data_IF_638543227685
#
_entry.id   IF_638543227685
#
_cell.length_a   1.000
_cell.length_b   1.000
_cell.length_c   1.000
_cell.angle_alpha   90.00
_cell.angle_beta   90.00
_cell.angle_gamma   90.00
#
_symmetry.space_group_name_H-M   'P 1'
#
loop_
_entity.id
_entity.type
_entity.pdbx_description
1 polymer ?
#
# COMPACT_ATOMS: atom_id res chain seq x y z
N UNK A 1 5.76 -7.84 -73.30
CA UNK A 1 6.03 -7.20 -72.13
C UNK A 1 5.41 -7.34 -70.95
N UNK A 2 5.68 -8.64 -70.29
CA UNK A 2 4.87 -8.49 -69.13
C UNK A 2 6.16 -8.45 -68.28
N UNK A 3 5.70 -7.32 -67.22
CA UNK A 3 6.56 -7.12 -66.13
C UNK A 3 5.63 -7.86 -64.93
N UNK A 4 6.22 -8.33 -63.76
CA UNK A 4 5.64 -8.86 -62.74
C UNK A 4 5.15 -7.95 -61.09
N UNK A 5 3.98 -8.15 -61.15
CA UNK A 5 3.58 -7.35 -60.07
C UNK A 5 4.11 -8.35 -58.82
N UNK A 6 5.73 -8.52 -58.11
CA UNK A 6 5.84 -8.86 -57.51
C UNK A 6 7.64 -7.99 -56.74
N UNK A 7 7.03 -6.91 -56.44
CA UNK A 7 8.23 -6.25 -55.48
C UNK A 7 7.94 -5.07 -54.28
N UNK A 8 6.33 -5.49 -54.11
CA UNK A 8 5.92 -4.84 -53.42
C UNK A 8 5.31 -4.78 -51.91
N UNK A 9 5.43 -6.19 -51.56
CA UNK A 9 5.40 -6.68 -50.62
C UNK A 9 6.46 -6.70 -49.55
N UNK A 10 7.84 -6.61 -50.04
CA UNK A 10 8.73 -6.93 -49.32
C UNK A 10 9.51 -5.70 -48.44
N UNK A 11 9.02 -4.82 -48.57
CA UNK A 11 9.97 -3.35 -47.96
C UNK A 11 9.25 -2.76 -46.70
N UNK A 12 7.90 -3.62 -46.42
CA UNK A 12 7.28 -2.89 -45.21
C UNK A 12 7.92 -3.87 -43.96
N UNK A 13 8.22 -5.08 -43.89
CA UNK A 13 9.02 -5.70 -42.98
C UNK A 13 10.07 -5.06 -42.48
N UNK A 14 10.99 -4.51 -43.13
CA UNK A 14 12.21 -3.87 -42.87
C UNK A 14 12.41 -2.85 -42.19
N UNK A 15 10.91 -2.33 -42.20
CA UNK A 15 11.31 -0.97 -41.14
C UNK A 15 10.72 -1.10 -39.90
N UNK A 16 10.24 -2.09 -39.49
CA UNK A 16 10.20 -2.01 -38.01
C UNK A 16 11.09 -3.09 -37.04
N UNK A 17 11.98 -3.24 -37.88
CA UNK A 17 13.21 -4.50 -37.33
C UNK A 17 14.32 -3.06 -36.56
N UNK A 18 14.22 -2.25 -36.99
CA UNK A 18 14.83 -0.87 -36.53
C UNK A 18 14.38 0.17 -35.03
N UNK A 19 13.13 -0.78 -34.22
CA UNK A 19 13.11 -0.46 -33.05
C UNK A 19 13.56 -1.27 -32.19
N UNK A 20 14.96 -1.36 -32.56
CA UNK A 20 15.83 -1.81 -31.60
C UNK A 20 15.32 -1.06 -30.18
N UNK A 21 14.39 -2.12 -29.44
CA UNK A 21 14.29 -1.37 -27.83
C UNK A 21 15.63 -1.38 -27.41
N UNK A 22 15.68 -0.19 -27.13
CA UNK A 22 16.88 -0.16 -26.44
C UNK A 22 16.46 -0.76 -25.03
N UNK A 23 17.38 -1.67 -24.73
CA UNK A 23 17.28 -2.04 -23.27
C UNK A 23 17.64 -1.37 -22.47
N UNK A 24 17.60 -0.94 -21.77
CA UNK A 24 17.16 0.29 -21.10
C UNK A 24 17.90 -0.80 -19.35
N UNK A 25 19.31 -0.83 -19.44
CA UNK A 25 19.68 -1.38 -18.66
C UNK A 25 19.45 -1.20 -17.09
N UNK A 26 18.37 -1.68 -16.42
CA UNK A 26 18.05 -1.12 -15.05
C UNK A 26 18.70 -0.95 -13.93
N UNK A 27 19.24 0.71 -13.54
CA UNK A 27 19.83 0.55 -13.10
C UNK A 27 19.79 0.18 -11.39
N UNK A 28 18.72 0.10 -10.74
CA UNK A 28 18.03 -0.52 -9.96
C UNK A 28 17.05 -0.38 -9.70
N UNK A 29 16.22 -0.98 -8.69
CA UNK A 29 14.54 -1.15 -8.49
C UNK A 29 14.51 -0.44 -7.49
N UNK A 30 13.50 0.58 -7.53
CA UNK A 30 13.01 1.37 -6.08
C UNK A 30 11.76 0.38 -5.59
N UNK A 31 11.74 0.20 -4.26
CA UNK A 31 10.67 0.06 -3.84
C UNK A 31 10.15 1.71 -2.81
N UNK A 32 8.90 2.09 -3.24
CA UNK A 32 8.16 3.02 -2.74
C UNK A 32 7.61 2.25 -1.71
N UNK A 33 7.96 2.52 -0.16
CA UNK A 33 6.75 2.10 1.11
C UNK A 33 6.43 3.33 1.50
N UNK A 34 5.16 3.11 2.05
CA UNK A 34 4.36 3.96 2.96
C UNK A 34 3.38 3.30 4.00
N UNK A 35 4.09 3.67 5.29
CA UNK A 35 3.12 3.38 6.48
C UNK A 35 2.43 4.43 7.16
N UNK A 36 1.63 3.86 8.10
CA UNK A 36 0.80 4.29 8.99
C UNK A 36 -0.81 4.75 8.68
N UNK A 37 -0.46 4.42 7.21
CA UNK A 37 -2.20 4.61 6.75
C UNK A 37 -3.52 3.46 7.18
N UNK A 38 -4.19 3.37 6.88
CA UNK A 38 -5.33 3.78 5.85
C UNK A 38 -5.37 5.33 6.47
N UNK A 39 -5.05 6.49 6.11
CA UNK A 39 -6.01 8.16 6.47
C UNK A 39 -6.17 8.63 5.18
N UNK A 40 -6.46 9.99 5.34
CA UNK A 40 -7.27 10.94 4.29
C UNK A 40 -6.15 11.29 3.36
N UNK A 41 -5.19 11.43 3.67
CA UNK A 41 -3.87 12.08 3.41
C UNK A 41 -3.13 10.65 2.10
N UNK A 42 -3.35 9.65 2.31
CA UNK A 42 -2.93 8.51 1.96
C UNK A 42 -3.55 8.75 -0.10
N UNK A 43 -5.19 9.22 0.39
CA UNK A 43 -6.11 9.40 -1.38
C UNK A 43 -4.81 9.86 -2.29
N UNK A 44 -4.55 11.47 -2.17
CA UNK A 44 -3.52 12.27 -2.87
C UNK A 44 -2.38 11.42 -2.89
N UNK A 45 -1.26 10.82 -2.01
CA UNK A 45 -0.70 9.93 -2.23
C UNK A 45 -0.74 9.11 -3.35
N UNK A 46 -1.60 8.24 -3.44
CA UNK A 46 -2.40 7.03 -4.46
C UNK A 46 -2.58 7.88 -5.64
N UNK A 47 -2.86 9.10 -5.45
CA UNK A 47 -3.33 9.71 -6.81
C UNK A 47 -1.90 10.00 -7.67
N UNK A 48 -1.27 10.65 -6.76
CA UNK A 48 0.25 10.86 -7.30
C UNK A 48 0.88 9.85 -8.08
N UNK A 49 0.78 8.30 -7.48
CA UNK A 49 1.82 7.54 -7.77
C UNK A 49 0.89 6.64 -8.81
N UNK A 50 -0.57 6.84 -8.75
CA UNK A 50 -1.08 6.30 -10.25
C UNK A 50 -1.18 7.49 -11.52
N UNK A 51 -0.87 8.92 -11.25
CA UNK A 51 -0.65 9.70 -12.56
C UNK A 51 0.77 9.32 -12.68
N UNK A 52 1.22 9.05 -12.02
CA UNK A 52 3.01 8.96 -12.25
C UNK A 52 3.20 7.16 -12.76
N UNK A 53 1.98 6.54 -12.92
CA UNK A 53 2.00 5.03 -13.21
C UNK A 53 2.73 3.89 -12.79
N UNK A 54 3.06 4.54 -11.21
CA UNK A 54 3.89 3.33 -10.32
C UNK A 54 3.40 2.92 -9.34
N UNK A 55 3.72 1.65 -8.78
CA UNK A 55 3.23 0.88 -7.32
C UNK A 55 4.34 0.98 -7.04
N UNK A 56 3.35 0.72 -5.15
CA UNK A 56 3.96 0.66 -3.81
C UNK A 56 3.54 -0.06 -2.98
N UNK A 57 4.10 -0.47 -2.20
CA UNK A 57 3.69 -1.14 -0.93
C UNK A 57 3.13 -0.05 0.23
N UNK A 58 1.82 -0.45 0.89
CA UNK A 58 1.50 0.81 2.04
C UNK A 58 1.45 -0.29 3.19
N UNK A 59 2.23 0.08 4.27
CA UNK A 59 2.11 -1.07 5.60
C UNK A 59 0.85 -0.07 6.36
N UNK A 60 -0.69 -0.46 6.70
CA UNK A 60 -1.50 -0.39 6.98
C UNK A 60 -1.31 -0.73 8.41
N UNK A 61 -2.25 0.41 9.39
CA UNK A 61 -2.29 0.17 10.53
C UNK A 61 -3.97 0.18 10.71
N UNK A 62 -4.65 -0.74 10.95
CA UNK A 62 -6.09 -0.91 10.70
C UNK A 62 -6.48 -0.28 11.92
N UNK A 63 -6.53 0.18 12.89
CA UNK A 63 -7.33 1.02 13.93
C UNK A 63 -7.61 2.72 13.19
N UNK A 64 -7.48 3.11 12.28
CA UNK A 64 -7.90 4.22 11.51
C UNK A 64 -9.19 4.07 10.80
N UNK A 65 -9.44 3.04 10.56
CA UNK A 65 -10.63 2.27 10.43
C UNK A 65 -12.22 2.62 11.22
N UNK A 66 -11.37 2.34 12.74
CA UNK A 66 -11.91 2.29 14.11
C UNK A 66 -12.30 4.22 14.36
N UNK A 67 -11.64 4.70 13.60
CA UNK A 67 -11.79 6.12 14.12
C UNK A 67 -11.27 6.88 15.25
N UNK A 68 -9.70 5.79 15.87
CA UNK A 68 -9.23 6.39 16.82
C UNK A 68 -7.57 6.32 16.54
N UNK A 69 -7.16 6.49 15.62
CA UNK A 69 -5.73 6.43 15.06
C UNK A 69 -5.38 8.54 15.32
N UNK A 70 -5.83 8.78 16.25
CA UNK A 70 -5.88 10.85 16.06
C UNK A 70 -5.39 10.96 14.60
N UNK A 71 -5.77 11.11 13.66
CA UNK A 71 -5.71 11.30 12.57
C UNK A 71 -6.88 11.67 11.40
N UNK A 72 -6.54 12.70 10.17
CA UNK A 72 -7.96 12.98 9.45
C UNK A 72 -8.24 11.27 9.21
N UNK A 73 -9.30 10.56 9.44
CA UNK A 73 -9.05 9.26 8.98
C UNK A 73 -10.70 9.02 8.61
N UNK A 74 -11.44 10.17 8.27
CA UNK A 74 -13.14 9.85 8.01
C UNK A 74 -13.13 9.12 6.99
N UNK A 75 -11.99 9.37 6.07
CA UNK A 75 -11.97 7.98 4.42
C UNK A 75 -11.04 6.94 4.43
N UNK A 76 -10.90 6.65 5.95
CA UNK A 76 -10.00 5.57 5.91
C UNK A 76 -10.34 4.32 5.22
N UNK A 77 -11.55 4.16 5.11
CA UNK A 77 -11.82 2.95 3.71
C UNK A 77 -11.75 3.30 2.65
N UNK A 78 -12.03 5.06 2.39
CA UNK A 78 -11.82 5.24 0.79
C UNK A 78 -10.28 5.04 -0.12
N UNK A 79 -9.60 5.11 1.09
CA UNK A 79 -8.15 5.35 1.02
C UNK A 79 -7.49 3.55 1.02
N UNK A 80 -8.50 2.75 1.80
CA UNK A 80 -7.75 1.21 1.78
C UNK A 80 -8.47 0.61 0.45
N UNK A 81 -9.64 1.11 -0.38
CA UNK A 81 -10.41 0.28 -1.44
C UNK A 81 -9.65 0.81 -2.94
N UNK A 82 -9.28 2.45 -2.51
CA UNK A 82 -8.14 3.09 -3.54
C UNK A 82 -6.86 2.20 -3.75
N UNK A 83 -6.40 2.35 -2.86
CA UNK A 83 -4.97 1.46 -3.19
C UNK A 83 -4.83 0.36 -3.45
N UNK A 84 -5.76 -0.42 -3.13
CA UNK A 84 -6.37 -2.09 -3.12
C UNK A 84 -6.73 -2.41 -5.03
N UNK A 85 -7.70 -1.21 -5.71
CA UNK A 85 -8.02 -1.31 -6.86
C UNK A 85 -7.34 -0.87 -7.53
N UNK A 86 -6.58 0.01 -7.17
CA UNK A 86 -5.03 0.91 -8.12
C UNK A 86 -4.13 -0.20 -8.09
N UNK A 87 -3.93 -1.35 -7.61
CA UNK A 87 -3.01 -2.19 -7.98
C UNK A 87 -1.70 -2.03 -7.01
N UNK A 88 -1.83 -1.25 -5.84
CA UNK A 88 -0.86 -1.08 -4.57
C UNK A 88 -0.94 -2.28 -3.77
N UNK A 89 0.35 -2.65 -3.03
CA UNK A 89 0.38 -3.70 -2.16
C UNK A 89 0.29 -3.02 -0.91
N UNK A 90 -0.83 -3.81 -0.51
CA UNK A 90 -1.23 -3.44 1.01
C UNK A 90 -0.39 -4.50 1.97
N UNK A 91 0.36 -4.35 2.75
CA UNK A 91 0.53 -5.26 3.90
C UNK A 91 0.23 -4.76 4.79
N UNK A 92 1.03 -5.67 6.03
CA UNK A 92 0.62 -5.72 7.73
C UNK A 92 1.94 -4.26 8.47
N UNK A 93 1.30 -3.53 8.99
CA UNK A 93 2.26 -2.55 10.10
C UNK A 93 1.26 -3.13 11.35
N UNK A 94 0.85 -3.70 11.77
CA UNK A 94 0.22 -4.16 13.28
C UNK A 94 -0.89 -3.58 13.46
N UNK A 95 -1.87 -3.37 14.07
CA UNK A 95 -3.69 -2.77 14.31
C UNK A 95 -3.34 -1.66 14.53
N UNK A 96 -2.60 -1.27 15.92
CA UNK A 96 -2.63 0.23 16.67
C UNK A 96 -1.13 0.75 16.54
N UNK A 97 -0.39 0.23 15.86
CA UNK A 97 1.19 0.63 15.71
C UNK A 97 1.85 0.69 17.00
N UNK A 98 1.26 -0.40 18.10
CA UNK A 98 2.09 -0.71 19.05
C UNK A 98 1.58 0.41 20.50
N UNK A 99 0.64 1.18 20.40
CA UNK A 99 -0.10 2.50 21.07
C UNK A 99 -0.40 1.85 22.28
N UNK A 100 -0.92 0.36 22.23
CA UNK A 100 -1.11 0.02 23.44
C UNK A 100 0.02 -0.24 24.50
N UNK A 101 1.33 -0.05 24.23
CA UNK A 101 2.64 -0.33 25.24
C UNK A 101 2.87 1.54 25.33
N UNK A 102 2.26 2.31 25.08
CA UNK A 102 2.42 3.61 25.26
C UNK A 102 1.55 4.59 26.19
N UNK A 103 0.71 3.98 26.81
CA UNK A 103 -0.49 4.51 27.60
C UNK A 103 -0.44 2.85 28.62
N UNK A 104 -1.18 3.01 29.70
CA UNK A 104 -1.78 2.73 30.94
C UNK A 104 -2.58 1.52 30.77
N UNK A 105 -3.78 1.86 29.80
CA UNK A 105 -4.85 1.69 29.23
C UNK A 105 -5.08 2.06 28.42
N UNK A 106 -4.88 0.68 26.80
CA UNK A 106 -5.68 0.83 25.57
C UNK A 106 -6.83 1.74 25.06
N UNK A 107 -7.45 2.36 24.33
CA UNK A 107 -8.75 2.76 24.24
C UNK A 107 -9.05 3.91 23.32
N UNK A 108 -9.71 4.53 22.69
CA UNK A 108 -10.14 5.36 21.64
C UNK A 108 -9.31 7.09 21.62
N UNK A 109 -9.07 7.16 23.19
CA UNK A 109 -7.99 8.30 23.27
C UNK A 109 -6.80 7.82 23.57
N UNK A 110 -5.76 6.39 23.30
CA UNK A 110 -4.32 6.07 23.09
C UNK A 110 -3.93 6.84 22.29
N UNK A 111 -4.40 6.84 21.35
CA UNK A 111 -2.78 7.38 20.16
C UNK A 111 -2.69 9.03 20.62
N UNK A 112 -3.96 10.07 20.64
CA UNK A 112 -3.97 11.16 21.06
C UNK A 112 -3.08 11.15 22.52
N UNK A 113 -3.24 10.42 23.64
CA UNK A 113 -2.37 10.57 24.72
C UNK A 113 -0.85 10.49 24.06
N UNK A 114 -0.95 9.25 23.69
CA UNK A 114 0.65 8.86 22.99
C UNK A 114 1.42 9.82 22.08
N UNK A 115 0.67 10.29 21.47
CA UNK A 115 1.29 11.76 20.76
C UNK A 115 1.26 12.99 21.52
N UNK A 116 0.39 13.23 22.95
CA UNK A 116 0.88 14.60 23.53
C UNK A 116 1.94 14.49 24.58
N UNK A 117 2.81 13.10 25.03
CA UNK A 117 3.85 12.37 25.57
C UNK A 117 5.46 12.58 24.41
N UNK A 118 4.72 12.01 23.10
CA UNK A 118 5.92 11.93 21.99
C UNK A 118 6.49 10.32 22.51
N UNK A 119 5.94 9.22 23.87
CA UNK A 119 6.64 8.90 23.84
C UNK A 119 6.44 7.16 23.11
N UNK A 120 6.61 6.90 21.60
CA UNK A 120 5.95 6.10 21.49
C UNK A 120 6.84 5.19 20.66
N UNK A 121 8.22 5.74 20.84
CA UNK A 121 9.52 4.96 21.18
C UNK A 121 10.34 4.51 22.25
N UNK A 122 9.26 4.59 23.37
CA UNK A 122 9.71 4.13 24.74
C UNK A 122 8.97 3.06 25.24
N UNK A 123 9.23 1.78 25.74
CA UNK A 123 8.46 0.85 26.23
C UNK A 123 7.38 0.31 24.99
N UNK A 124 8.00 0.41 23.77
CA UNK A 124 7.27 0.07 22.63
C UNK A 124 6.65 -1.24 21.90
N UNK A 125 7.70 -2.27 22.51
CA UNK A 125 7.70 -3.66 22.26
C UNK A 125 7.56 -3.78 23.96
N UNK A 126 6.61 -5.11 24.86
CA UNK A 126 6.81 -5.14 25.96
C UNK A 126 6.57 -6.99 25.73
N UNK A 127 5.27 -7.17 25.38
CA UNK A 127 4.59 -9.14 25.75
C UNK A 127 5.09 -8.97 24.30
N UNK A 128 6.31 -10.12 23.78
CA UNK A 128 6.25 -10.01 22.11
C UNK A 128 4.75 -10.61 21.93
N UNK A 129 4.20 -11.62 22.46
CA UNK A 129 3.13 -12.40 22.29
C UNK A 129 1.80 -11.85 21.88
N UNK A 130 1.72 -10.49 23.65
CA UNK A 130 0.65 -9.74 22.96
C UNK A 130 1.08 -8.58 21.90
N UNK A 131 2.22 -8.01 21.30
CA UNK A 131 3.07 -7.37 20.00
C UNK A 131 2.35 -8.14 19.25
N UNK A 132 2.87 -9.57 19.41
CA UNK A 132 2.71 -10.26 17.33
C UNK A 132 1.34 -10.44 17.46
N UNK A 133 0.42 -10.89 18.40
CA UNK A 133 -1.27 -10.91 17.94
C UNK A 133 -1.89 -9.30 17.26
N UNK A 134 -1.36 -8.14 17.86
CA UNK A 134 -1.85 -6.69 16.57
C UNK A 134 -1.51 -7.23 15.75
N UNK A 135 -0.60 -7.58 14.94
CA UNK A 135 -0.58 -8.44 13.58
C UNK A 135 -1.91 -9.33 13.10
N UNK A 136 -2.57 -10.48 13.95
CA UNK A 136 -3.59 -10.75 13.77
C UNK A 136 -4.97 -10.01 13.93
N UNK A 137 -4.64 -9.05 14.65
CA UNK A 137 -6.12 -8.34 14.79
C UNK A 137 -6.02 -7.31 13.72
N UNK A 138 -4.81 -6.64 12.93
CA UNK A 138 -5.28 -5.51 11.77
C UNK A 138 -5.53 -6.35 10.69
N UNK A 139 -5.54 -7.98 10.64
CA UNK A 139 -5.74 -8.63 9.63
C UNK A 139 -7.30 -8.78 9.69
N UNK A 140 -8.05 -8.91 11.20
CA UNK A 140 -9.06 -8.96 11.29
C UNK A 140 -10.61 -7.69 11.07
N UNK A 141 -9.31 -6.70 11.59
CA UNK A 141 -9.98 -5.25 10.92
C UNK A 141 -10.56 -5.19 9.87
N UNK A 142 -9.06 -5.31 8.96
CA UNK A 142 -8.98 -5.03 7.50
C UNK A 142 -10.38 -6.25 6.79
N UNK A 143 -10.28 -7.30 7.38
CA UNK A 143 -11.52 -7.79 6.83
C UNK A 143 -12.82 -7.91 7.57
N UNK A 144 -12.90 -6.90 8.52
CA UNK A 144 -14.48 -6.45 8.80
C UNK A 144 -14.58 -5.06 8.39
N UNK A 145 -13.54 -4.04 7.93
CA UNK A 145 -14.24 -3.33 6.82
C UNK A 145 -14.06 -3.48 5.36
N UNK A 146 -13.56 -4.27 5.02
CA UNK A 146 -13.45 -4.68 3.44
C UNK A 146 -13.53 -5.90 3.53
N UNK A 147 -14.96 -6.68 3.46
CA UNK A 147 -15.15 -8.48 3.46
C UNK A 147 -14.59 -8.93 2.59
N UNK A 148 -14.75 -8.35 1.20
CA UNK A 148 -13.80 -8.77 0.27
C UNK A 148 -12.14 -8.78 0.00
N UNK A 149 -11.33 -8.27 0.61
CA UNK A 149 -10.41 -7.97 0.51
C UNK A 149 -9.65 -8.71 0.38
N UNK A 150 -9.60 -10.07 0.82
CA UNK A 150 -8.96 -10.86 0.35
C UNK A 150 -9.17 -11.58 -0.69
N UNK A 151 -10.19 -11.14 -1.44
CA UNK A 151 -9.98 -11.36 -3.46
C UNK A 151 -8.88 -10.88 -3.88
N UNK A 152 -8.32 -9.52 -3.84
CA UNK A 152 -7.53 -8.71 -3.96
C UNK A 152 -6.01 -9.78 -4.17
N UNK A 153 -5.54 -10.16 -5.40
CA UNK A 153 -4.15 -10.63 -5.27
C UNK A 153 -2.84 -9.81 -4.68
N UNK A 154 -3.24 -8.34 -4.46
CA UNK A 154 -2.10 -7.41 -4.14
C UNK A 154 -2.41 -6.88 -2.38
N UNK A 155 -3.48 -7.74 -2.22
CA UNK A 155 -3.32 -7.91 -0.33
C UNK A 155 -2.33 -8.92 0.07
N UNK A 156 -1.60 -8.54 1.23
CA UNK A 156 -0.55 -9.36 1.11
C UNK A 156 -0.09 -9.20 2.49
N UNK A 157 -1.56 -8.95 3.13
CA UNK A 157 -1.07 -8.53 5.03
C UNK A 157 -0.87 -9.80 5.51
N UNK A 158 -1.43 -10.70 5.40
CA UNK A 158 -1.00 -12.27 5.52
C UNK A 158 0.03 -13.26 5.11
N UNK A 159 1.16 -12.45 4.61
CA UNK A 159 1.89 -13.07 3.36
C UNK A 159 3.56 -13.07 4.54
#
# INVERSE_FOLDING_TARGET
MKLNKLAIATLVSAALSQYAFAQTDTKGTIYLTFDDGPINASIDVINVLNQEEVKATFYFNAWHLDGIGDENEDRALEALKLALDSGHIVANHSYDHMVHNCVEEFGPNSAAECNATGDHQINSYQDPAYDASMFAENLSVLEKYLPNITSYPNYKANE
#
